data_IF_311195631081
#
_entry.id   IF_311195631081
#
_cell.length_a   1.000
_cell.length_b   1.000
_cell.length_c   1.000
_cell.angle_alpha   90.00
_cell.angle_beta   90.00
_cell.angle_gamma   90.00
#
_symmetry.space_group_name_H-M   'P 1'
#
loop_
_entity.id
_entity.type
_entity.pdbx_description
1 polymer ?
#
# COMPACT_ATOMS: atom_id res chain seq x y z
N UNK A 1 -28.17 5.79 -0.88
CA UNK A 1 -28.37 4.94 -0.88
C UNK A 1 -28.37 3.64 -1.15
N UNK A 2 -26.91 2.60 -1.66
CA UNK A 2 -27.07 1.30 -2.43
C UNK A 2 -27.86 0.18 -1.38
N UNK A 3 -28.95 -0.22 -1.81
CA UNK A 3 -29.15 -1.28 -1.72
C UNK A 3 -28.50 -2.28 -1.59
N UNK A 4 -28.66 -3.01 -0.72
CA UNK A 4 -27.69 -4.60 -0.69
C UNK A 4 -28.34 -5.14 -2.08
N UNK A 5 -27.74 -6.29 -2.75
CA UNK A 5 -27.98 -7.39 -3.20
C UNK A 5 -27.46 -8.51 -2.93
N UNK A 6 -28.76 -9.29 -2.64
CA UNK A 6 -28.58 -10.38 -1.40
C UNK A 6 -28.92 -11.61 -2.56
N UNK A 7 -27.60 -12.32 -2.48
CA UNK A 7 -27.35 -13.69 -3.34
C UNK A 7 -27.49 -14.63 -2.19
N UNK A 8 -29.19 -15.24 -2.23
CA UNK A 8 -29.51 -16.36 -1.81
C UNK A 8 -29.69 -17.98 -1.64
N UNK A 9 -27.91 -17.95 -2.42
CA UNK A 9 -27.14 -19.14 -2.20
C UNK A 9 -25.93 -19.23 -1.54
N UNK A 10 -25.24 -18.07 -1.48
CA UNK A 10 -24.17 -17.87 -0.66
C UNK A 10 -24.62 -17.17 0.81
N UNK A 11 -25.90 -16.61 1.42
CA UNK A 11 -26.08 -15.96 2.40
C UNK A 11 -25.38 -14.88 2.81
N UNK A 12 -25.04 -14.30 1.68
CA UNK A 12 -24.12 -12.82 1.41
C UNK A 12 -24.40 -12.17 0.91
N UNK A 13 -24.19 -10.47 1.66
CA UNK A 13 -25.26 -9.06 1.15
C UNK A 13 -23.95 -8.58 0.50
N UNK A 14 -24.15 -7.80 -0.73
CA UNK A 14 -23.65 -7.12 -1.75
C UNK A 14 -23.44 -5.42 -1.29
N UNK A 15 -22.60 -5.08 -1.03
CA UNK A 15 -22.44 -3.56 -1.38
C UNK A 15 -21.54 -2.89 -1.76
N UNK A 16 -21.47 -1.84 -2.19
CA UNK A 16 -20.89 -0.63 -3.66
C UNK A 16 -20.98 0.37 -3.11
N UNK A 17 -19.53 1.55 -3.65
CA UNK A 17 -19.36 2.25 -3.47
C UNK A 17 -19.08 2.62 -1.71
N UNK A 18 -18.58 1.42 -0.93
CA UNK A 18 -18.12 1.73 -0.11
C UNK A 18 -16.68 2.38 0.77
N UNK A 19 -16.89 2.93 1.31
CA UNK A 19 -15.44 3.74 1.98
C UNK A 19 -14.96 3.16 3.08
N UNK A 20 -13.73 1.93 3.24
CA UNK A 20 -13.10 1.48 3.62
C UNK A 20 -12.53 2.28 4.65
N UNK A 21 -12.46 3.26 4.44
CA UNK A 21 -11.81 4.45 5.58
C UNK A 21 -12.59 5.17 6.14
N UNK A 22 -13.72 5.21 5.86
CA UNK A 22 -14.89 5.36 6.90
C UNK A 22 -16.28 4.67 7.04
N UNK A 23 -15.91 3.31 7.42
CA UNK A 23 -16.75 2.75 7.44
C UNK A 23 -17.78 2.49 8.54
N UNK A 24 -17.06 4.38 9.32
CA UNK A 24 -18.54 4.85 10.27
C UNK A 24 -19.61 4.96 9.59
N UNK A 25 -19.59 5.57 8.49
CA UNK A 25 -20.38 6.32 7.59
C UNK A 25 -21.90 5.73 6.89
N UNK A 26 -21.45 3.90 6.73
CA UNK A 26 -21.99 2.82 6.68
C UNK A 26 -22.98 3.14 7.06
N UNK A 27 -24.55 3.17 7.15
CA UNK A 27 -25.68 3.28 7.81
C UNK A 27 -25.93 1.57 7.88
N UNK A 28 -25.68 0.34 6.98
CA UNK A 28 -25.62 -0.49 7.08
C UNK A 28 -25.13 -1.64 8.15
N UNK A 29 -23.97 -0.61 8.38
CA UNK A 29 -23.61 -1.13 9.74
C UNK A 29 -23.18 -0.50 11.17
N UNK A 30 -24.73 0.33 10.97
CA UNK A 30 -25.31 0.54 12.09
C UNK A 30 -26.15 -0.46 13.13
N UNK A 31 -25.56 -1.18 14.03
CA UNK A 31 -25.95 -1.45 14.81
C UNK A 31 -26.02 -3.22 14.59
N UNK A 32 -25.30 -3.65 13.64
CA UNK A 32 -24.39 -4.41 12.96
C UNK A 32 -23.66 -5.54 13.81
N UNK A 33 -23.99 -7.05 14.11
CA UNK A 33 -23.01 -7.41 15.09
C UNK A 33 -21.97 -7.28 14.87
N UNK A 34 -21.05 -7.67 15.52
CA UNK A 34 -19.47 -6.98 15.43
C UNK A 34 -18.53 -8.34 14.83
N UNK A 35 -18.09 -7.93 13.25
CA UNK A 35 -17.52 -8.93 12.72
C UNK A 35 -16.29 -10.15 13.48
N UNK A 36 -16.02 -10.93 13.12
CA UNK A 36 -14.98 -12.11 13.22
C UNK A 36 -13.67 -11.71 13.08
N UNK A 37 -13.83 -11.58 11.37
CA UNK A 37 -13.01 -11.07 10.48
C UNK A 37 -13.24 -10.17 9.42
N UNK A 38 -12.24 -9.00 9.44
CA UNK A 38 -12.85 -7.79 8.41
C UNK A 38 -10.90 -8.22 7.61
N UNK A 39 -11.61 -8.39 6.08
CA UNK A 39 -10.60 -8.86 5.25
C UNK A 39 -10.66 -7.46 3.89
N UNK A 40 -9.11 -6.75 3.55
CA UNK A 40 -8.60 -5.85 2.91
C UNK A 40 -7.87 -6.59 1.86
N UNK A 41 -8.40 -7.47 0.64
CA UNK A 41 -7.43 -7.83 -0.22
C UNK A 41 -7.23 -6.71 -1.34
N UNK A 42 -5.69 -6.58 -1.33
CA UNK A 42 -4.71 -5.48 -2.25
C UNK A 42 -4.95 -4.36 -1.94
N UNK A 43 -5.50 -3.77 -0.99
CA UNK A 43 -5.65 -2.59 -1.28
C UNK A 43 -4.48 -1.68 -1.76
N UNK A 44 -5.22 -0.15 -2.46
CA UNK A 44 -3.67 -0.01 -3.40
C UNK A 44 -4.51 1.37 -4.45
N UNK A 45 -3.65 2.66 -4.00
CA UNK A 45 -3.66 4.26 -4.79
C UNK A 45 -2.70 4.07 -5.45
N UNK A 46 -2.24 4.77 -7.04
CA UNK A 46 -1.60 4.81 -7.31
C UNK A 46 -0.40 3.84 -7.78
N UNK A 47 0.68 4.08 -7.63
CA UNK A 47 2.24 2.91 -8.05
C UNK A 47 3.33 3.11 -8.40
N UNK A 48 3.70 4.47 -8.67
CA UNK A 48 4.57 4.10 -9.66
C UNK A 48 5.62 5.76 -8.86
N UNK A 49 4.76 6.74 -7.76
CA UNK A 49 5.98 7.55 -7.22
C UNK A 49 5.96 7.44 -5.47
N UNK A 50 6.87 8.37 -4.81
CA UNK A 50 6.78 8.77 -3.71
C UNK A 50 5.54 8.85 -2.72
N UNK A 51 4.87 9.65 -3.34
CA UNK A 51 3.52 10.26 -2.98
C UNK A 51 2.44 9.10 -2.81
N UNK A 52 2.22 8.38 -4.16
CA UNK A 52 1.60 7.29 -3.64
C UNK A 52 2.30 6.21 -2.61
N UNK A 53 3.80 6.23 -1.97
CA UNK A 53 3.81 5.55 -0.63
C UNK A 53 2.75 6.24 -0.08
N UNK A 54 3.01 7.49 0.13
CA UNK A 54 2.45 8.09 1.38
C UNK A 54 0.66 7.95 1.42
N UNK A 55 0.25 7.98 0.30
CA UNK A 55 -0.98 7.46 -0.15
C UNK A 55 -1.55 6.48 0.32
N UNK A 56 -1.05 4.97 -0.03
CA UNK A 56 -1.12 4.00 0.25
C UNK A 56 -0.75 3.89 2.40
N UNK A 57 -0.12 4.16 2.47
CA UNK A 57 0.42 4.70 4.22
C UNK A 57 -1.02 4.60 4.77
N UNK A 58 -1.60 6.11 4.70
CA UNK A 58 -2.80 6.95 4.91
C UNK A 58 -4.14 5.56 4.74
N UNK A 59 -4.34 5.28 3.32
CA UNK A 59 -5.10 4.12 3.22
C UNK A 59 -4.97 3.16 4.25
N UNK A 60 -3.89 2.49 4.60
CA UNK A 60 -3.98 1.32 5.68
C UNK A 60 -4.02 1.96 6.94
N UNK A 61 -3.71 3.27 7.42
CA UNK A 61 -3.89 3.43 8.84
C UNK A 61 -5.19 4.10 8.95
N UNK A 62 -6.16 4.56 7.97
CA UNK A 62 -7.21 4.68 8.13
C UNK A 62 -8.04 3.96 8.08
N UNK A 63 -8.07 3.14 7.44
CA UNK A 63 -8.38 1.65 6.97
C UNK A 63 -8.62 0.60 8.62
N UNK A 64 -7.55 0.56 9.39
CA UNK A 64 -7.06 -0.11 10.43
C UNK A 64 -8.30 0.93 11.28
N UNK A 65 -7.76 2.01 11.42
CA UNK A 65 -8.96 3.14 12.41
C UNK A 65 -10.18 2.91 12.25
N UNK A 66 -10.71 2.78 10.72
CA UNK A 66 -12.15 2.75 10.63
C UNK A 66 -12.67 1.43 11.05
N UNK A 67 -12.14 0.29 11.01
CA UNK A 67 -12.13 -1.23 11.34
C UNK A 67 -13.12 -1.70 13.00
N UNK A 68 -12.11 -0.39 14.02
CA UNK A 68 -11.95 -1.18 15.36
C UNK A 68 -13.18 -1.36 16.07
N UNK A 69 -14.60 -0.02 15.17
CA UNK A 69 -15.45 -0.41 15.93
C UNK A 69 -16.60 -1.42 15.67
N UNK A 70 -16.45 -2.12 14.42
CA UNK A 70 -16.72 -3.48 13.75
C UNK A 70 -16.40 -4.50 14.52
N UNK A 71 -14.99 -4.56 14.84
CA UNK A 71 -14.54 -5.69 15.29
C UNK A 71 -14.77 -6.65 16.47
N UNK A 72 -15.01 -7.77 16.94
CA UNK A 72 -15.39 -8.59 17.47
C UNK A 72 -14.33 -8.22 18.71
N UNK A 73 -14.93 -8.34 19.71
CA UNK A 73 -13.92 -7.30 20.93
C UNK A 73 -13.17 -8.34 21.54
N UNK A 74 -13.04 -10.38 21.14
CA UNK A 74 -12.27 -10.56 21.62
C UNK A 74 -11.64 -11.26 20.63
N UNK A 75 -12.06 -12.23 19.41
CA UNK A 75 -11.81 -13.20 18.45
C UNK A 75 -11.74 -12.39 17.17
N UNK A 76 -12.01 -11.00 16.87
CA UNK A 76 -11.93 -10.38 15.67
C UNK A 76 -10.45 -9.59 15.55
N UNK A 77 -10.34 -10.64 13.61
CA UNK A 77 -8.93 -10.38 13.01
C UNK A 77 -9.35 -9.31 11.80
N UNK A 78 -8.27 -8.33 11.39
CA UNK A 78 -7.92 -7.97 9.93
C UNK A 78 -7.04 -8.44 9.53
N UNK A 79 -7.24 -8.54 8.10
CA UNK A 79 -6.69 -9.38 7.56
C UNK A 79 -6.28 -8.80 6.08
N UNK A 80 -4.96 -8.33 5.75
CA UNK A 80 -4.93 -7.34 4.92
C UNK A 80 -3.80 -8.41 3.68
N UNK A 81 -4.11 -8.68 2.63
CA UNK A 81 -3.48 -9.40 1.78
C UNK A 81 -2.38 -8.03 1.02
N UNK A 82 -1.20 -8.30 0.71
CA UNK A 82 -0.24 -7.52 0.35
C UNK A 82 0.97 -8.45 -1.01
N UNK A 83 1.53 -7.96 -1.87
CA UNK A 83 2.13 -8.59 -2.88
C UNK A 83 3.62 -8.06 -1.59
N UNK A 84 4.95 -8.86 -1.62
CA UNK A 84 6.36 -8.88 -0.93
C UNK A 84 7.17 -8.53 -2.18
N UNK A 85 6.81 -7.45 -1.96
CA UNK A 85 7.63 -6.50 -3.23
C UNK A 85 8.65 -5.35 -2.72
N UNK A 86 9.42 -4.33 -2.80
CA UNK A 86 10.22 -3.51 -2.53
C UNK A 86 9.11 -2.21 -2.20
N UNK A 87 8.26 -2.04 -2.88
CA UNK A 87 7.26 -0.81 -3.54
C UNK A 87 6.23 -1.26 -2.15
N UNK A 88 5.89 -2.44 -2.13
CA UNK A 88 4.93 -2.61 -0.85
C UNK A 88 5.64 -2.60 0.23
N UNK A 89 6.57 -3.14 0.08
CA UNK A 89 7.24 -2.89 2.20
C UNK A 89 7.18 -1.80 2.48
N UNK A 90 7.67 -0.49 1.44
CA UNK A 90 7.57 0.77 2.13
C UNK A 90 6.59 1.42 2.54
N UNK A 91 5.29 0.63 2.64
CA UNK A 91 4.03 0.62 3.05
C UNK A 91 3.95 0.61 4.83
N UNK A 92 4.63 0.06 5.00
CA UNK A 92 5.25 -0.43 6.29
C UNK A 92 3.86 -0.57 6.76
N UNK A 93 3.07 -1.78 6.47
CA UNK A 93 1.87 -1.71 7.29
C UNK A 93 1.60 -2.34 8.54
N UNK A 94 2.67 -2.99 9.15
CA UNK A 94 2.76 -2.85 10.11
C UNK A 94 2.67 -1.37 11.81
N UNK A 95 3.43 -0.36 11.03
CA UNK A 95 3.30 0.61 11.82
C UNK A 95 2.16 1.68 11.62
N UNK A 96 1.46 1.46 9.87
CA UNK A 96 -0.05 1.92 10.10
C UNK A 96 -0.86 1.20 11.15
N UNK A 97 -0.74 -0.54 11.49
CA UNK A 97 -1.95 -1.35 11.71
C UNK A 97 -1.31 -0.70 13.77
N UNK A 98 -0.03 -0.51 13.95
CA UNK A 98 -0.10 -0.05 15.37
C UNK A 98 -0.15 1.68 15.89
N UNK A 99 0.08 2.12 14.86
CA UNK A 99 -0.49 3.86 15.43
C UNK A 99 -2.20 3.42 15.00
N UNK A 100 -3.27 2.62 14.61
CA UNK A 100 -4.45 2.50 14.49
C UNK A 100 -4.40 1.67 15.62
N UNK A 101 -3.64 1.01 16.19
CA UNK A 101 -3.94 0.27 17.94
C UNK A 101 -3.91 -0.80 17.94
N UNK A 102 -3.48 -1.69 16.30
CA UNK A 102 -3.48 -3.33 16.29
C UNK A 102 -2.46 -3.92 16.62
N UNK A 103 -1.86 -5.25 16.61
CA UNK A 103 -0.85 -5.58 16.69
C UNK A 103 -0.90 -6.67 15.92
N UNK A 104 0.00 -7.11 15.00
CA UNK A 104 0.19 -8.16 14.14
C UNK A 104 0.59 -9.40 15.13
N UNK A 105 -0.23 -10.16 14.73
CA UNK A 105 -0.20 -11.92 15.17
C UNK A 105 0.73 -12.71 14.13
N UNK A 106 0.34 -12.85 12.97
CA UNK A 106 0.98 -13.90 12.12
C UNK A 106 0.64 -13.05 10.69
N UNK A 107 1.83 -13.81 9.66
CA UNK A 107 1.87 -14.05 8.36
C UNK A 107 1.24 -15.14 7.76
N UNK A 108 0.69 -15.34 6.68
CA UNK A 108 0.44 -16.27 6.28
C UNK A 108 0.57 -16.17 4.63
N UNK A 109 0.87 -17.05 3.66
CA UNK A 109 0.85 -17.24 2.12
C UNK A 109 -0.19 -16.81 2.18
N UNK A 110 -0.77 -16.19 1.37
CA UNK A 110 -2.00 -15.87 0.44
C UNK A 110 -2.41 -16.83 -0.62
N UNK A 111 -3.64 -16.95 0.05
CA UNK A 111 -4.37 -18.66 -1.03
C UNK A 111 -5.57 -17.82 -1.67
N UNK A 112 -5.74 -17.95 -3.25
CA UNK A 112 -6.59 -17.42 -3.81
C UNK A 112 -7.78 -18.51 -4.08
N UNK A 113 -7.54 -19.71 -3.88
CA UNK A 113 -8.24 -21.16 -4.02
C UNK A 113 -9.50 -20.45 -2.59
N UNK A 114 -9.54 -20.40 -1.65
CA UNK A 114 -10.00 -20.10 -0.94
C UNK A 114 -11.32 -19.47 -1.09
N UNK A 115 -11.07 -18.42 -1.99
CA UNK A 115 -12.00 -17.54 -2.80
C UNK A 115 -12.55 -18.18 -3.84
N UNK A 116 -13.63 -18.52 -4.06
CA UNK A 116 -14.46 -19.40 -5.33
C UNK A 116 -14.68 -18.38 -6.17
N UNK A 117 -13.86 -18.50 -7.66
CA UNK A 117 -14.32 -17.39 -8.49
C UNK A 117 -12.84 -16.23 -8.36
N UNK A 118 -12.03 -16.11 -7.81
CA UNK A 118 -11.45 -15.20 -7.26
C UNK A 118 -10.31 -14.89 -8.51
N UNK A 119 -10.27 -13.42 -9.37
CA UNK A 119 -9.00 -13.38 -10.02
C UNK A 119 -8.85 -11.78 -9.92
N UNK A 120 -7.43 -11.50 -9.77
CA UNK A 120 -7.39 -10.24 -10.14
C UNK A 120 -7.54 -9.31 -10.53
N UNK A 121 -8.20 -7.90 -10.66
CA UNK A 121 -8.32 -7.66 -11.32
C UNK A 121 -7.84 -5.85 -11.32
N UNK A 122 -7.58 -4.99 -12.50
CA UNK A 122 -7.35 -3.41 -12.57
C UNK A 122 -8.44 -2.94 -12.51
N UNK A 123 -8.41 -1.92 -11.41
CA UNK A 123 -9.27 -0.37 -11.45
C UNK A 123 -9.08 0.25 -12.46
N UNK A 124 -9.89 1.19 -13.06
CA UNK A 124 -9.71 2.19 -13.97
C UNK A 124 -9.04 3.38 -13.10
N UNK A 125 -7.72 4.14 -13.55
CA UNK A 125 -7.90 4.15 -15.69
C UNK A 125 -6.54 2.33 -15.86
N UNK A 126 -6.20 2.03 -14.31
CA UNK A 126 -4.95 0.72 -15.08
C UNK A 126 -5.78 -0.50 -15.66
N UNK A 127 -6.97 -0.60 -16.34
CA UNK A 127 -7.78 -1.86 -16.46
C UNK A 127 -7.10 -1.40 -17.90
N UNK A 128 -6.78 -0.82 -18.73
CA UNK A 128 -5.95 -0.67 -20.55
C UNK A 128 -4.27 -1.24 -20.37
N UNK A 129 -4.11 -1.13 -18.94
CA UNK A 129 -2.44 -1.41 -18.66
C UNK A 129 -2.13 -3.10 -18.90
N UNK A 130 -3.02 -3.67 -19.13
CA UNK A 130 -3.16 -5.40 -19.61
C UNK A 130 -2.93 -6.23 -18.59
N UNK A 131 -2.50 -7.62 -18.52
CA UNK A 131 -2.88 -8.46 -17.13
C UNK A 131 -2.35 -7.71 -16.15
N UNK A 132 -3.38 -7.93 -15.09
CA UNK A 132 -3.27 -8.12 -13.53
C UNK A 132 -1.68 -8.65 -13.06
N UNK A 133 -1.21 -7.64 -12.09
CA UNK A 133 0.50 -7.81 -11.44
C UNK A 133 -0.42 -9.40 -10.13
N UNK A 134 0.49 -10.69 -10.51
CA UNK A 134 0.38 -11.79 -10.29
C UNK A 134 0.23 -11.83 -8.40
N UNK A 135 -0.58 -12.50 -8.04
CA UNK A 135 -0.19 -12.72 -6.60
C UNK A 135 0.55 -13.89 -5.95
N UNK A 136 1.41 -14.33 -6.96
CA UNK A 136 2.37 -15.44 -6.27
C UNK A 136 3.57 -14.61 -5.30
N UNK A 137 3.54 -15.05 -4.04
CA UNK A 137 4.32 -14.56 -3.09
C UNK A 137 3.69 -13.72 -2.24
N UNK A 138 1.98 -13.18 -2.46
CA UNK A 138 1.45 -12.14 -1.71
C UNK A 138 1.10 -13.19 -0.16
N UNK A 139 1.35 -12.33 0.84
CA UNK A 139 1.20 -12.85 1.95
C UNK A 139 -0.05 -12.07 2.86
N UNK A 140 -0.83 -12.89 3.37
CA UNK A 140 -2.16 -12.29 4.54
C UNK A 140 -1.01 -11.66 5.56
N UNK A 141 -1.30 -10.40 5.96
CA UNK A 141 -1.24 -9.88 7.67
C UNK A 141 -2.10 -10.10 8.24
N UNK A 142 -2.20 -10.84 9.56
CA UNK A 142 -3.52 -11.02 10.23
C UNK A 142 -3.25 -9.99 11.85
N UNK A 143 -3.82 -9.24 12.18
CA UNK A 143 -3.89 -8.19 13.06
C UNK A 143 -5.08 -8.29 13.91
N UNK A 144 -4.61 -8.20 15.26
CA UNK A 144 -5.81 -8.03 16.42
C UNK A 144 -5.37 -6.66 17.08
N UNK A 145 -7.08 -6.23 17.28
CA UNK A 145 -7.08 -4.78 18.36
C UNK A 145 -6.33 -5.07 19.71
N UNK A 146 -5.30 -4.06 19.65
CA UNK A 146 -5.18 -4.09 20.52
C UNK A 146 -5.83 -2.92 21.75
N UNK A 147 -6.25 -3.19 22.62
CA UNK A 147 -7.31 -2.72 23.45
C UNK A 147 -6.62 -1.64 24.20
N UNK A 148 -5.55 -1.67 24.74
CA UNK A 148 -4.77 -0.97 25.80
C UNK A 148 -4.26 0.22 25.08
N UNK A 149 -4.35 0.37 23.78
CA UNK A 149 -4.63 1.45 22.68
C UNK A 149 -5.75 2.43 22.54
N UNK A 150 -6.29 3.81 22.71
CA UNK A 150 -7.03 4.46 22.16
C UNK A 150 -6.46 4.97 20.91
N UNK A 151 -6.41 4.80 19.72
CA UNK A 151 -5.82 5.82 18.90
C UNK A 151 -7.08 7.11 18.35
N UNK A 152 -6.01 7.99 18.84
CA UNK A 152 -6.51 9.29 17.65
C UNK A 152 -7.25 9.21 16.46
N UNK A 153 -8.42 9.76 15.67
CA UNK A 153 -8.57 9.92 14.42
C UNK A 153 -7.78 10.22 13.58
N UNK A 154 -6.77 9.38 12.39
CA UNK A 154 -6.06 9.93 11.67
C UNK A 154 -6.62 10.57 10.85
N UNK A 155 -7.79 11.06 10.41
CA UNK A 155 -8.46 12.00 9.27
C UNK A 155 -8.64 13.11 10.00
N UNK A 156 -8.74 13.24 11.34
CA UNK A 156 -8.95 15.06 11.88
C UNK A 156 -7.24 15.65 11.48
N UNK A 157 -7.83 16.71 11.18
CA UNK A 157 -6.67 17.71 11.35
C UNK A 157 -6.54 18.42 12.65
N UNK A 158 -5.23 17.92 13.03
CA UNK A 158 -4.82 18.80 14.73
C UNK A 158 -3.81 19.78 13.89
N UNK A 159 -4.61 21.00 14.49
CA UNK A 159 -4.32 22.00 14.16
C UNK A 159 -2.29 21.90 14.40
N UNK A 160 -1.37 22.08 13.52
CA UNK A 160 -0.05 21.91 13.86
C UNK A 160 0.46 23.36 14.62
N UNK A 161 0.75 23.33 16.05
CA UNK A 161 1.62 24.37 16.51
C UNK A 161 2.63 24.30 15.78
N UNK A 162 3.03 25.75 14.42
CA UNK A 162 4.31 25.83 14.08
C UNK A 162 5.16 26.46 15.15
N UNK A 163 5.91 25.23 15.34
CA UNK A 163 7.28 25.57 16.46
C UNK A 163 8.37 26.69 15.03
N UNK A 164 8.17 27.87 15.43
CA UNK A 164 8.75 28.61 14.84
C UNK A 164 10.31 28.52 15.41
N UNK A 165 11.13 27.68 14.46
CA UNK A 165 12.63 27.90 14.83
C UNK A 165 12.86 27.80 13.25
N UNK A 166 12.38 28.51 12.22
CA UNK A 166 13.99 28.14 11.29
C UNK A 166 13.81 29.42 10.09
N UNK A 167 13.59 30.45 10.85
CA UNK A 167 13.98 32.14 10.20
C UNK A 167 15.00 32.95 10.85
N UNK A 168 15.84 32.44 10.60
CA UNK A 168 17.56 33.11 10.35
C UNK A 168 18.66 32.49 9.65
N UNK A 169 18.90 32.40 8.33
CA UNK A 169 19.59 33.53 8.45
C UNK A 169 19.84 33.46 6.59
N UNK A 170 19.41 34.62 6.13
CA UNK A 170 20.01 35.21 4.31
C UNK A 170 20.13 36.01 4.70
N UNK A 171 20.98 36.88 5.04
CA UNK A 171 21.77 38.06 4.20
C UNK A 171 23.23 38.49 4.06
N UNK A 172 23.38 38.35 2.82
CA UNK A 172 24.62 39.05 2.48
C UNK A 172 26.19 39.26 3.06
N UNK A 173 27.10 38.10 2.44
CA UNK A 173 27.89 39.32 1.38
C UNK A 173 28.67 38.01 0.89
N UNK A 174 29.39 38.68 -0.28
CA UNK A 174 30.18 38.26 -1.24
C UNK A 174 31.73 38.80 -1.03
N UNK A 175 32.59 38.15 -0.97
CA UNK A 175 34.13 38.15 -1.85
C UNK A 175 34.93 36.86 -1.79
N UNK A 176 35.43 36.88 -3.32
CA UNK A 176 35.90 36.09 -3.52
C UNK A 176 37.27 35.34 -2.88
N UNK A 177 38.44 34.02 -2.75
CA UNK A 177 39.59 33.89 -3.17
C UNK A 177 39.64 32.30 -3.32
N UNK A 178 40.00 32.03 -4.42
CA UNK A 178 41.15 30.56 -4.85
C UNK A 178 41.65 29.21 -3.85
N UNK A 179 41.04 28.54 -4.65
CA UNK A 179 41.76 27.31 -4.47
C UNK A 179 43.15 27.06 -3.82
N UNK A 180 43.57 25.68 -3.21
CA UNK A 180 43.46 24.12 -4.17
C UNK A 180 43.39 22.81 -3.49
N UNK A 181 42.44 21.45 -3.79
CA UNK A 181 43.24 20.83 -4.37
C UNK A 181 43.23 19.49 -3.10
N UNK A 182 42.34 19.10 -2.85
CA UNK A 182 42.57 17.41 -2.51
C UNK A 182 41.51 16.51 -2.24
N UNK A 183 41.70 15.54 -2.96
CA UNK A 183 40.83 14.18 -3.26
C UNK A 183 41.38 13.71 -2.16
N UNK A 184 39.41 12.80 -1.34
CA UNK A 184 39.40 11.69 -0.16
C UNK A 184 38.11 11.14 -1.53
N UNK A 185 38.78 10.10 -2.16
CA UNK A 185 38.00 9.12 -2.54
C UNK A 185 36.60 8.27 -1.52
N UNK A 186 35.65 8.59 -2.10
CA UNK A 186 34.96 7.36 -0.81
C UNK A 186 33.49 6.86 -1.61
N UNK A 187 33.88 5.26 -2.23
CA UNK A 187 33.44 4.41 -2.90
C UNK A 187 31.98 4.23 -2.35
N UNK A 188 31.02 5.16 -3.00
CA UNK A 188 29.63 4.38 -3.52
C UNK A 188 29.78 3.27 -4.20
N UNK A 189 29.46 2.10 -3.94
CA UNK A 189 29.18 0.68 -4.86
C UNK A 189 27.28 1.19 -5.12
N UNK A 190 27.73 1.74 -6.33
CA UNK A 190 26.69 1.55 -7.40
C UNK A 190 25.75 0.70 -7.99
N UNK A 191 24.74 -0.21 -6.85
CA UNK A 191 24.02 -1.35 -7.75
C UNK A 191 23.48 -1.28 -8.99
N UNK A 192 24.10 -1.66 -9.63
CA UNK A 192 23.88 -1.74 -11.23
C UNK A 192 22.41 -3.00 -11.08
N UNK A 193 21.08 -2.64 -11.85
CA UNK A 193 20.04 -3.13 -11.43
C UNK A 193 20.00 -3.39 -13.19
N UNK A 194 19.83 -4.44 -13.33
CA UNK A 194 19.60 -5.52 -14.54
C UNK A 194 18.47 -5.96 -14.90
N UNK A 195 17.40 -5.66 -16.14
CA UNK A 195 16.28 -6.16 -16.83
C UNK A 195 16.74 -7.48 -17.53
N UNK A 196 16.68 -8.84 -17.17
CA UNK A 196 17.43 -9.96 -18.11
C UNK A 196 16.35 -10.00 -18.99
N UNK A 197 14.37 -9.93 -19.00
CA UNK A 197 14.30 -10.00 -20.25
C UNK A 197 14.54 -8.86 -21.65
N UNK A 198 14.88 -7.52 -21.05
CA UNK A 198 15.10 -6.27 -21.75
C UNK A 198 16.67 -6.57 -22.23
N UNK A 199 17.45 -7.22 -21.61
CA UNK A 199 19.03 -6.83 -20.93
C UNK A 199 19.33 -5.59 -21.23
N UNK A 200 18.81 -4.45 -20.06
CA UNK A 200 18.78 -3.29 -20.01
C UNK A 200 19.44 -3.50 -18.46
N UNK A 201 20.85 -2.73 -18.35
CA UNK A 201 20.89 -2.01 -16.98
C UNK A 201 20.66 -0.64 -16.69
N UNK A 202 20.43 -0.67 -15.09
CA UNK A 202 19.59 0.48 -14.86
C UNK A 202 20.83 1.19 -13.42
N UNK A 203 21.79 2.34 -13.59
CA UNK A 203 22.08 2.96 -11.96
C UNK A 203 21.12 3.78 -11.14
N UNK A 204 19.81 4.14 -11.51
CA UNK A 204 19.12 4.54 -10.87
C UNK A 204 17.87 3.72 -10.94
N UNK A 205 17.64 3.63 -9.49
CA UNK A 205 15.83 3.13 -9.19
C UNK A 205 15.02 3.20 -9.68
N UNK A 206 14.70 4.44 -10.25
CA UNK A 206 13.33 5.25 -10.28
C UNK A 206 13.51 5.03 -12.39
N UNK A 207 14.23 5.11 -12.76
CA UNK A 207 14.50 4.41 -14.04
C UNK A 207 14.43 2.89 -14.28
N UNK A 208 14.91 2.04 -13.56
CA UNK A 208 14.46 0.75 -13.45
C UNK A 208 13.21 0.52 -13.01
N UNK A 209 12.41 0.92 -12.45
CA UNK A 209 11.07 1.26 -12.03
C UNK A 209 10.32 1.63 -13.05
N UNK A 210 10.57 2.66 -13.70
CA UNK A 210 10.02 3.37 -15.32
C UNK A 210 9.95 2.35 -16.12
N UNK A 211 11.02 1.33 -16.35
CA UNK A 211 10.89 0.33 -17.43
C UNK A 211 10.35 -1.01 -16.87
N UNK A 212 10.13 -1.39 -15.64
CA UNK A 212 9.48 -2.29 -15.75
C UNK A 212 8.37 -1.85 -15.45
N UNK A 213 7.15 -0.65 -15.39
CA UNK A 213 6.23 -0.39 -15.64
C UNK A 213 6.30 -0.34 -17.03
N UNK A 214 6.83 -0.31 -18.17
CA UNK A 214 6.87 0.23 -19.32
C UNK A 214 5.71 -0.88 -20.29
N UNK A 215 5.43 -0.32 -21.08
CA UNK A 215 4.52 -1.03 -21.90
C UNK A 215 5.30 -1.45 -23.22
N UNK A 216 6.46 -1.07 -23.83
CA UNK A 216 7.52 -1.62 -24.13
C UNK A 216 8.48 -3.19 -23.62
N UNK A 217 8.37 -3.06 -22.12
CA UNK A 217 8.44 -4.05 -21.31
C UNK A 217 7.45 -4.96 -21.52
N UNK A 218 6.63 -4.92 -21.25
CA UNK A 218 5.43 -5.89 -21.19
C UNK A 218 5.13 -6.36 -23.08
N UNK A 219 5.44 -6.01 -23.49
CA UNK A 219 5.44 -6.80 -24.71
C UNK A 219 6.56 -7.68 -25.04
N UNK A 220 7.39 -7.23 -24.60
CA UNK A 220 8.98 -8.23 -24.70
C UNK A 220 8.54 -9.61 -23.99
N UNK A 221 7.81 -9.36 -22.55
CA UNK A 221 7.55 -10.32 -21.90
C UNK A 221 6.52 -11.66 -22.15
N UNK A 222 5.49 -10.50 -23.37
CA UNK A 222 4.40 -11.36 -23.60
C UNK A 222 5.28 -12.07 -24.77
N UNK A 223 6.14 -11.65 -25.75
CA UNK A 223 6.44 -12.26 -26.90
C UNK A 223 7.57 -13.27 -26.52
N UNK A 224 8.41 -13.05 -25.06
CA UNK A 224 9.05 -14.51 -24.86
C UNK A 224 8.20 -15.36 -24.09
N UNK A 225 7.35 -15.56 -23.75
CA UNK A 225 5.94 -16.41 -23.54
C UNK A 225 5.28 -17.51 -24.49
N UNK A 226 5.30 -16.19 -25.57
CA UNK A 226 4.75 -17.48 -26.90
C UNK A 226 5.85 -18.10 -27.58
N UNK A 227 6.97 -18.32 -27.61
CA UNK A 227 8.54 -19.05 -27.50
C UNK A 227 8.63 -19.73 -27.50
N UNK A 228 7.76 -19.92 -26.20
CA UNK A 228 8.20 -21.23 -24.53
C UNK A 228 7.29 -22.60 -25.16
N UNK A 229 6.12 -22.63 -25.87
CA UNK A 229 5.13 -23.36 -26.54
C UNK A 229 5.36 -23.98 -28.05
#
# INVERSE_FOLDING_TARGET
MSKPIVNLLLQAEFYFGVDATALEKESWLEGAPPFQSIVFNFPHLGGATEEDVVKNQTLLREFFFSTRKFLHPTRGQVLVSLRNTLFYNRWKIQEQAAASGFKLKRTEPFDASIYSGYEPQRTHPATFRGEPPSTTGAHYFIFAADKSLQPTDPRQRVPQAVTQEEKATQNSRGKEAETPKKAVEASALATKMACQTCGLTFRDVKKYNGHMNSAKHAKKVKAMKKTKH
#
